data_IF_580564009971
#
_entry.id   IF_580564009971
#
_cell.length_a   1.000
_cell.length_b   1.000
_cell.length_c   1.000
_cell.angle_alpha   90.00
_cell.angle_beta   90.00
_cell.angle_gamma   90.00
#
_symmetry.space_group_name_H-M   'P 1'
#
loop_
_entity.id
_entity.type
_entity.pdbx_description
1 polymer ?
#
# COMPACT_ATOMS: atom_id res chain seq x y z
N UNK A 1 11.11 -12.19 -2.35
CA UNK A 1 10.54 -11.17 -3.03
C UNK A 1 10.91 -9.37 -2.67
N UNK A 2 10.89 -9.36 -1.28
CA UNK A 2 11.71 -8.04 -0.15
C UNK A 2 12.81 -7.35 -0.76
N UNK A 3 13.97 -8.56 -1.41
CA UNK A 3 14.66 -8.19 -1.49
C UNK A 3 15.00 -7.06 -2.77
N UNK A 4 13.75 -7.72 -4.05
CA UNK A 4 13.95 -7.06 -5.26
C UNK A 4 13.47 -5.69 -4.87
N UNK A 5 11.65 -5.93 -3.80
CA UNK A 5 11.36 -4.37 -3.51
C UNK A 5 12.64 -3.66 -3.27
N UNK A 6 13.15 -3.90 -2.48
CA UNK A 6 14.19 -2.79 -2.04
C UNK A 6 15.42 -2.65 -3.04
N UNK A 7 15.90 -3.15 -4.15
CA UNK A 7 16.69 -2.83 -5.09
C UNK A 7 15.93 -2.17 -5.66
N UNK A 8 14.27 -2.00 -6.27
CA UNK A 8 13.74 -1.13 -7.17
C UNK A 8 13.49 -0.27 -6.59
N UNK A 9 13.53 0.03 -5.12
CA UNK A 9 12.67 1.37 -4.68
C UNK A 9 13.24 2.49 -5.15
N UNK A 10 14.12 2.60 -5.79
CA UNK A 10 14.69 4.17 -6.32
C UNK A 10 13.61 4.71 -7.74
N UNK A 11 13.75 3.20 -7.87
CA UNK A 11 12.63 3.48 -9.34
C UNK A 11 10.65 3.48 -9.29
N UNK A 12 10.66 3.05 -8.06
CA UNK A 12 9.54 2.69 -7.67
C UNK A 12 9.11 4.07 -6.88
N UNK A 13 9.46 4.69 -6.45
CA UNK A 13 9.43 5.94 -5.46
C UNK A 13 9.03 6.92 -6.25
N UNK A 14 9.67 7.78 -7.36
CA UNK A 14 9.18 8.71 -8.18
C UNK A 14 7.91 8.33 -8.58
N UNK A 15 7.84 6.78 -9.43
CA UNK A 15 6.51 6.40 -10.14
C UNK A 15 4.87 6.23 -9.52
N UNK A 16 5.33 5.89 -7.97
CA UNK A 16 4.03 6.14 -6.91
C UNK A 16 4.08 7.03 -6.48
N UNK A 17 4.68 8.30 -6.13
CA UNK A 17 4.76 9.76 -6.04
C UNK A 17 3.38 9.96 -5.92
N UNK A 18 3.01 10.01 -7.04
CA UNK A 18 1.35 10.56 -7.44
C UNK A 18 0.19 10.11 -6.41
N UNK A 19 0.53 8.73 -6.13
CA UNK A 19 -0.48 8.45 -5.48
C UNK A 19 -0.29 8.07 -3.63
N UNK A 20 1.08 8.60 -3.10
CA UNK A 20 1.09 9.19 -1.71
C UNK A 20 0.48 10.57 -1.84
N UNK A 21 1.06 11.47 -1.81
CA UNK A 21 -0.07 12.50 -2.61
C UNK A 21 -1.61 12.72 -2.58
N UNK A 22 -1.99 11.92 -3.31
CA UNK A 22 -3.20 11.53 -2.79
C UNK A 22 -3.82 11.19 -1.89
N UNK A 23 -2.97 10.15 -1.43
CA UNK A 23 -3.88 9.40 -0.48
C UNK A 23 -3.77 10.03 0.84
N UNK A 24 -2.92 11.30 0.99
CA UNK A 24 -2.19 12.29 2.28
C UNK A 24 -3.18 13.53 1.96
N UNK A 25 -3.76 13.93 0.52
CA UNK A 25 -4.67 14.96 0.45
C UNK A 25 -5.93 14.14 1.15
N UNK A 26 -6.93 13.06 0.70
CA UNK A 26 -7.56 12.41 1.32
C UNK A 26 -7.71 12.22 2.56
N UNK A 27 -6.95 12.36 3.34
CA UNK A 27 -6.57 11.09 5.19
C UNK A 27 -6.91 13.03 5.29
N UNK A 28 -6.57 13.57 5.45
CA UNK A 28 -6.54 15.60 5.59
C UNK A 28 -5.78 15.26 7.10
N UNK A 29 -4.72 15.10 6.74
CA UNK A 29 -3.65 14.90 7.99
C UNK A 29 -3.27 16.13 9.12
N UNK A 30 -3.36 15.90 10.42
CA UNK A 30 -3.38 17.05 11.04
C UNK A 30 -2.37 16.91 12.28
N UNK A 31 -1.83 17.98 12.41
CA UNK A 31 -0.04 17.55 13.25
C UNK A 31 -0.47 17.43 14.15
N UNK A 32 0.06 16.40 14.67
CA UNK A 32 0.03 15.70 16.05
C UNK A 32 -0.76 14.26 16.00
N UNK A 33 -1.10 13.95 14.98
CA UNK A 33 -1.88 12.89 15.02
C UNK A 33 -1.28 11.78 15.28
N UNK A 34 -1.87 10.76 15.23
CA UNK A 34 -1.46 8.97 15.57
C UNK A 34 -1.94 8.28 14.33
N UNK A 35 -0.62 7.94 13.12
CA UNK A 35 -1.52 7.48 12.35
C UNK A 35 -0.90 5.69 12.18
N UNK A 36 -1.55 5.00 11.88
CA UNK A 36 -1.11 3.32 11.23
C UNK A 36 -1.13 3.63 10.20
N UNK A 37 0.06 2.66 9.42
CA UNK A 37 0.34 2.33 8.44
C UNK A 37 0.24 1.05 8.07
N UNK A 38 -0.33 0.62 7.01
CA UNK A 38 -0.66 -0.63 6.46
C UNK A 38 0.16 -1.32 4.73
N UNK A 39 1.06 -2.02 5.37
CA UNK A 39 2.27 -2.52 4.12
C UNK A 39 2.90 -1.48 3.99
N UNK A 40 3.81 -0.78 5.06
CA UNK A 40 4.57 0.96 4.66
C UNK A 40 6.00 -0.06 3.44
N UNK A 41 6.15 -1.11 3.27
CA UNK A 41 7.09 -1.10 2.55
C UNK A 41 8.80 -1.12 2.86
N UNK A 42 9.13 -0.05 1.66
CA UNK A 42 10.46 0.53 1.91
C UNK A 42 10.25 1.69 2.89
N UNK A 43 8.92 2.32 3.48
CA UNK A 43 9.21 3.55 4.56
C UNK A 43 8.74 4.91 3.41
N UNK A 44 8.72 4.93 1.75
CA UNK A 44 8.10 5.84 1.33
C UNK A 44 6.82 6.73 1.42
N UNK A 45 6.10 6.53 1.87
CA UNK A 45 4.60 6.67 2.21
C UNK A 45 4.86 6.92 3.67
N UNK A 46 5.78 6.39 4.73
CA UNK A 46 5.51 6.71 6.10
C UNK A 46 6.60 8.15 6.24
N UNK A 47 7.75 8.09 5.67
CA UNK A 47 8.78 9.33 5.29
C UNK A 47 7.67 10.56 4.90
N UNK A 48 6.91 10.38 3.80
CA UNK A 48 6.10 11.48 3.68
C UNK A 48 4.89 11.83 4.46
N UNK A 49 4.42 11.15 5.24
CA UNK A 49 3.34 11.31 6.26
C UNK A 49 4.70 11.49 7.83
N UNK A 50 5.51 11.15 7.89
CA UNK A 50 5.75 11.49 9.37
C UNK A 50 5.99 13.33 9.45
N UNK A 51 6.54 13.79 7.91
CA UNK A 51 6.47 15.37 7.61
C UNK A 51 5.09 16.09 7.88
N UNK A 52 4.31 15.41 6.95
CA UNK A 52 2.76 15.50 7.35
C UNK A 52 2.60 16.25 8.85
N UNK A 53 2.52 15.22 9.66
CA UNK A 53 2.28 14.86 10.88
C UNK A 53 3.06 15.86 11.77
N UNK A 54 4.29 16.08 11.57
CA UNK A 54 4.87 16.47 12.34
C UNK A 54 5.99 15.96 13.52
N UNK A 55 6.68 16.84 14.60
CA UNK A 55 7.60 15.87 16.05
C UNK A 55 6.22 15.72 16.65
N UNK A 56 5.47 16.13 16.82
CA UNK A 56 4.62 15.59 18.52
C UNK A 56 3.27 14.50 17.82
N UNK A 57 3.82 14.07 16.30
CA UNK A 57 2.68 13.29 15.48
C UNK A 57 3.74 11.73 16.00
N UNK A 58 2.81 10.70 15.87
CA UNK A 58 3.44 9.46 16.08
C UNK A 58 3.18 8.54 14.50
N UNK A 59 4.24 7.38 13.95
CA UNK A 59 3.50 6.76 13.27
C UNK A 59 3.90 5.16 13.44
N UNK A 60 2.88 4.37 13.27
CA UNK A 60 2.83 2.60 13.48
C UNK A 60 3.04 1.88 12.40
N UNK A 61 4.04 1.65 11.83
CA UNK A 61 3.65 1.41 10.58
C UNK A 61 4.49 -0.12 10.23
N UNK A 62 3.43 -1.18 9.74
CA UNK A 62 3.43 -2.67 9.78
C UNK A 62 3.78 -3.18 8.32
N UNK A 63 4.94 -4.17 8.33
CA UNK A 63 4.85 -5.19 6.95
C UNK A 63 5.42 -5.76 6.96
N UNK A 64 4.98 -7.24 6.75
CA UNK A 64 5.62 -8.70 6.55
C UNK A 64 6.70 -8.94 6.17
N UNK A 65 7.30 -7.89 5.31
CA UNK A 65 8.86 -7.89 4.79
C UNK A 65 10.00 -7.73 5.90
N UNK A 66 10.63 -8.36 6.32
CA UNK A 66 12.31 -8.10 7.11
C UNK A 66 12.83 -7.38 5.70
N UNK A 67 13.30 -7.41 5.06
CA UNK A 67 14.04 -6.62 4.18
C UNK A 67 13.64 -5.23 4.18
N UNK A 68 11.96 -5.15 3.78
CA UNK A 68 11.47 -3.76 3.62
C UNK A 68 11.58 -3.17 4.65
N UNK A 69 11.49 -3.35 5.34
CA UNK A 69 11.35 -3.07 7.44
C UNK A 69 12.64 -2.93 7.44
N UNK A 70 13.68 -3.55 7.14
CA UNK A 70 15.09 -3.27 7.42
C UNK A 70 15.46 -1.96 6.59
N UNK A 71 14.81 -1.62 5.70
CA UNK A 71 15.34 -0.42 4.57
C UNK A 71 14.57 0.83 5.04
N UNK A 72 12.96 0.35 5.38
CA UNK A 72 12.22 1.32 5.88
C UNK A 72 13.49 2.65 7.57
N UNK A 73 13.68 1.58 8.01
CA UNK A 73 14.29 2.15 9.15
C UNK A 73 15.56 2.87 9.08
N UNK A 74 16.19 2.20 8.00
CA UNK A 74 17.53 2.55 7.49
C UNK A 74 17.38 4.70 6.79
N UNK A 75 16.33 4.18 6.08
CA UNK A 75 15.86 5.80 5.54
C UNK A 75 15.32 6.88 6.22
N UNK A 76 14.61 5.89 7.19
CA UNK A 76 13.96 7.02 8.53
C UNK A 76 15.00 7.70 9.89
N UNK A 77 16.49 6.73 9.79
CA UNK A 77 17.51 7.06 10.02
C UNK A 77 18.33 8.13 9.64
N UNK A 78 18.07 8.03 7.64
CA UNK A 78 18.46 8.79 6.95
C UNK A 78 18.07 10.18 6.76
N UNK A 79 16.75 10.21 6.76
CA UNK A 79 15.45 11.52 7.27
C UNK A 79 15.24 12.31 8.65
N UNK A 80 16.39 11.61 9.93
CA UNK A 80 16.18 11.63 11.01
C UNK A 80 14.45 12.08 11.48
N UNK A 81 13.57 11.11 11.25
CA UNK A 81 12.67 10.47 11.73
C UNK A 81 12.38 9.82 12.71
N UNK A 82 12.34 9.55 14.21
CA UNK A 82 12.30 9.13 15.29
C UNK A 82 10.75 8.82 15.64
N UNK A 83 9.69 9.13 15.32
CA UNK A 83 8.34 8.86 15.96
C UNK A 83 7.99 8.08 15.03
N UNK A 84 8.66 7.32 14.23
CA UNK A 84 8.12 6.66 13.41
C UNK A 84 8.30 4.80 13.76
N UNK A 85 7.80 4.11 14.29
CA UNK A 85 7.61 3.10 14.85
C UNK A 85 7.64 1.61 13.63
N UNK A 86 8.62 1.02 13.24
CA UNK A 86 8.19 -0.14 12.24
C UNK A 86 8.50 -1.43 12.68
N UNK A 87 7.45 -2.20 12.51
CA UNK A 87 7.24 -3.60 13.17
C UNK A 87 6.91 -4.74 11.55
N UNK A 88 8.12 -5.64 11.89
CA UNK A 88 7.81 -7.08 10.61
C UNK A 88 6.37 -7.67 11.73
N UNK A 89 5.23 -7.73 10.87
CA UNK A 89 4.23 -8.63 11.45
C UNK A 89 3.49 -8.91 9.99
N UNK A 90 2.53 -9.86 10.39
CA UNK A 90 1.00 -9.82 9.38
C UNK A 90 0.15 -9.13 9.98
N UNK A 91 -0.47 -8.09 9.43
CA UNK A 91 -1.07 -6.54 9.80
C UNK A 91 -2.48 -7.29 10.10
N UNK A 92 -2.83 -8.64 9.16
CA UNK A 92 -4.39 -9.66 9.81
C UNK A 92 -4.16 -10.02 10.68
N UNK A 93 -3.13 -10.40 11.77
CA UNK A 93 -2.71 -11.04 12.86
C UNK A 93 -2.52 -10.07 14.00
N UNK A 94 -1.65 -9.11 13.60
CA UNK A 94 -1.34 -8.08 14.61
C UNK A 94 -2.17 -7.66 15.57
N UNK A 95 -1.13 -7.53 16.95
CA UNK A 95 -2.32 -7.50 18.27
C UNK A 95 -2.39 -5.76 18.16
N UNK A 96 -3.91 -5.06 17.62
CA UNK A 96 -3.49 -3.84 17.91
C UNK A 96 -4.14 -3.31 19.05
N UNK A 97 -3.13 -2.18 19.43
CA UNK A 97 -4.24 -1.17 20.51
C UNK A 97 -5.35 -0.77 20.33
N UNK A 98 -6.22 -0.99 21.86
CA UNK A 98 -7.55 -0.30 21.27
C UNK A 98 -7.55 0.96 21.00
N UNK A 99 -8.37 1.81 20.41
CA UNK A 99 -8.69 3.14 20.28
C UNK A 99 -7.44 3.95 20.66
N UNK A 100 -6.40 3.35 19.36
CA UNK A 100 -5.12 4.19 19.70
C UNK A 100 -5.05 5.37 18.54
N UNK A 101 -5.01 5.14 17.33
CA UNK A 101 -5.31 5.84 16.12
C UNK A 101 -5.99 6.73 15.53
N UNK A 102 -5.64 8.07 15.37
CA UNK A 102 -6.41 8.95 14.69
C UNK A 102 -6.95 8.90 13.46
N UNK A 103 -5.81 8.17 12.47
CA UNK A 103 -6.03 7.52 10.98
C UNK A 103 -4.95 6.49 10.58
N UNK A 104 -5.75 5.66 9.84
CA UNK A 104 -4.57 4.58 8.79
C UNK A 104 -5.22 4.94 7.70
N UNK A 105 -4.15 4.04 7.24
CA UNK A 105 -3.33 4.20 5.68
C UNK A 105 -3.16 3.20 5.34
N UNK A 106 -3.04 3.03 4.17
CA UNK A 106 -2.26 1.99 2.72
C UNK A 106 -2.15 2.05 1.44
N UNK A 107 -0.97 2.33 1.12
CA UNK A 107 -0.66 2.43 -0.27
C UNK A 107 -0.03 0.86 -0.82
N UNK A 108 -1.50 0.10 -1.28
CA UNK A 108 -1.10 -1.16 -2.13
C UNK A 108 -0.74 -2.11 -1.30
N UNK A 109 -0.91 -2.14 0.00
CA UNK A 109 -0.98 -3.18 1.40
C UNK A 109 -2.03 -3.85 0.93
N UNK A 110 -3.13 -2.79 1.36
CA UNK A 110 -4.47 -4.43 1.53
C UNK A 110 -4.99 -5.08 1.15
N UNK A 111 -4.77 -5.09 -0.21
CA UNK A 111 -4.98 -5.83 -1.42
C UNK A 111 -4.56 -7.72 -0.87
N UNK A 112 -3.69 -7.44 -0.16
CA UNK A 112 -3.04 -8.66 0.08
C UNK A 112 -3.85 -9.29 1.16
N UNK A 113 -4.74 -9.20 1.76
CA UNK A 113 -5.28 -9.25 3.10
C UNK A 113 -5.88 -11.01 2.79
N UNK A 114 -5.63 -11.72 3.20
CA UNK A 114 -6.63 -13.38 3.01
C UNK A 114 -8.02 -13.27 3.44
N UNK A 115 -8.18 -12.97 4.11
CA UNK A 115 -9.43 -12.51 5.19
C UNK A 115 -9.59 -10.88 5.23
N UNK A 116 -9.67 -9.88 4.08
CA UNK A 116 -9.93 -9.15 4.57
C UNK A 116 -11.12 -8.25 5.33
N UNK A 117 -12.44 -8.74 5.48
CA UNK A 117 -12.76 -8.76 6.36
C UNK A 117 -12.36 -8.94 8.14
N UNK A 118 -12.04 -9.66 8.15
CA UNK A 118 -11.31 -9.61 9.62
C UNK A 118 -10.31 -8.61 10.05
N UNK A 119 -9.31 -8.45 8.79
CA UNK A 119 -8.39 -7.61 9.11
C UNK A 119 -9.09 -6.43 9.00
N UNK A 120 -10.01 -5.62 8.23
CA UNK A 120 -10.39 -4.42 8.58
C UNK A 120 -10.65 -4.00 9.87
N UNK A 121 -11.46 -5.65 10.15
CA UNK A 121 -12.37 -5.19 12.07
C UNK A 121 -11.35 -4.57 12.82
N UNK A 122 -10.32 -5.52 12.41
CA UNK A 122 -9.39 -5.52 13.64
C UNK A 122 -8.15 -4.00 13.47
N UNK A 123 -8.50 -3.55 12.36
CA UNK A 123 -7.60 -2.10 12.40
C UNK A 123 -9.04 -1.39 12.68
N UNK A 124 -10.08 -1.14 12.55
CA UNK A 124 -11.40 0.14 13.09
C UNK A 124 -11.48 -0.56 14.22
N UNK A 125 -10.60 -1.46 15.34
CA UNK A 125 -11.13 -1.71 16.63
C UNK A 125 -10.15 -0.82 17.20
N UNK A 126 -8.86 -0.43 16.31
CA UNK A 126 -7.83 0.34 16.70
C UNK A 126 -8.00 1.72 16.49
N UNK A 127 -8.87 2.33 16.08
CA UNK A 127 -9.14 3.65 15.73
C UNK A 127 -9.61 4.22 16.97
N UNK A 128 -10.02 5.69 17.19
CA UNK A 128 -10.37 6.31 18.32
C UNK A 128 -11.82 6.82 17.34
N UNK A 129 -12.39 7.06 18.35
CA UNK A 129 -13.88 7.50 18.01
C UNK A 129 -13.37 8.53 16.64
N UNK A 130 -14.58 8.43 15.62
CA UNK A 130 -14.05 9.28 14.34
C UNK A 130 -12.27 9.25 13.77
N UNK A 131 -11.92 8.11 14.28
CA UNK A 131 -11.02 7.87 13.11
C UNK A 131 -11.04 7.30 11.83
N UNK A 132 -10.40 8.06 11.05
CA UNK A 132 -10.59 7.78 9.43
C UNK A 132 -9.34 6.54 9.03
N UNK A 133 -10.11 6.23 7.73
CA UNK A 133 -8.97 5.36 6.79
C UNK A 133 -9.26 5.62 5.55
N UNK A 134 -7.31 5.69 4.83
CA UNK A 134 -7.62 5.90 3.78
C UNK A 134 -7.04 4.89 2.82
N UNK A 135 -7.30 4.07 2.44
CA UNK A 135 -6.28 3.34 1.30
C UNK A 135 -6.28 3.51 -0.45
N UNK A 136 -5.03 2.76 -1.02
CA UNK A 136 -4.91 3.21 -2.70
C UNK A 136 -4.49 1.44 -3.13
N UNK A 137 -5.55 1.34 -3.61
CA UNK A 137 -5.42 -0.16 -4.52
C UNK A 137 -5.10 -0.23 -5.88
N UNK A 138 -5.17 -0.98 -6.79
CA UNK A 138 -5.45 -1.09 -8.02
C UNK A 138 -6.69 -1.36 -8.37
N UNK A 139 -7.80 -0.80 -9.50
CA UNK A 139 -8.69 -1.20 -9.88
C UNK A 139 -8.52 -1.77 -11.04
N UNK A 140 -9.80 -2.45 -11.85
CA UNK A 140 -9.90 -3.53 -12.74
C UNK A 140 -8.35 -3.19 -13.43
N UNK A 141 -8.14 -4.72 -14.07
CA UNK A 141 -6.85 -5.05 -15.18
C UNK A 141 -7.16 -3.96 -16.59
N UNK A 142 -8.26 -4.08 -16.98
CA UNK A 142 -8.28 -3.56 -18.45
C UNK A 142 -7.86 -1.79 -17.54
N UNK A 143 -8.10 -1.41 -16.73
CA UNK A 143 -8.10 0.06 -16.25
C UNK A 143 -6.15 0.44 -16.02
N UNK A 144 -5.23 -0.95 -16.39
CA UNK A 144 -3.88 -0.68 -16.28
C UNK A 144 -3.12 -1.41 -17.09
N UNK A 145 -3.59 -0.77 -18.13
CA UNK A 145 -2.68 -1.43 -19.28
C UNK A 145 -1.08 -1.99 -19.34
N UNK A 146 -0.60 -0.89 -18.60
CA UNK A 146 0.84 -1.11 -18.43
C UNK A 146 1.37 -2.79 -17.25
N UNK A 147 0.43 -2.82 -16.47
CA UNK A 147 0.44 -4.43 -16.10
C UNK A 147 0.32 -5.37 -17.22
N UNK A 148 -1.00 -4.96 -17.57
CA UNK A 148 -1.68 -6.31 -18.34
C UNK A 148 -1.32 -6.35 -19.63
N UNK A 149 -1.03 -5.85 -20.29
CA UNK A 149 -0.27 -5.91 -22.13
C UNK A 149 0.68 -6.37 -22.08
N UNK A 150 1.90 -6.43 -21.46
CA UNK A 150 3.35 -6.75 -21.09
C UNK A 150 3.19 -8.50 -20.95
N UNK A 151 2.50 -8.82 -20.06
CA UNK A 151 1.94 -10.32 -19.65
C UNK A 151 0.80 -11.11 -20.78
N UNK A 152 0.17 -10.24 -21.48
CA UNK A 152 -0.27 -10.67 -22.49
C UNK A 152 1.02 -10.93 -23.72
N UNK A 153 2.01 -10.32 -23.85
CA UNK A 153 2.75 -10.62 -24.90
C UNK A 153 4.19 -11.25 -24.36
N UNK A 154 4.24 -11.58 -22.90
CA UNK A 154 5.07 -12.60 -22.28
C UNK A 154 4.46 -13.79 -22.46
N UNK A 155 3.06 -14.22 -22.66
CA UNK A 155 2.54 -15.51 -22.49
C UNK A 155 2.91 -16.15 -23.82
N UNK A 156 2.89 -15.67 -25.01
CA UNK A 156 3.57 -16.16 -26.07
C UNK A 156 4.87 -17.09 -25.96
N UNK A 157 6.00 -16.58 -25.42
CA UNK A 157 6.90 -16.98 -25.12
C UNK A 157 7.16 -18.05 -24.17
N UNK A 158 6.13 -17.56 -23.08
CA UNK A 158 6.56 -18.34 -21.83
C UNK A 158 5.20 -18.88 -21.32
N UNK A 159 5.49 -19.99 -20.61
CA UNK A 159 4.36 -20.05 -19.80
C UNK A 159 4.91 -19.55 -18.21
N UNK A 160 3.25 -18.72 -18.03
CA UNK A 160 2.96 -17.65 -16.71
C UNK A 160 2.52 -18.44 -15.63
N UNK A 161 2.53 -18.22 -14.29
CA UNK A 161 1.51 -18.62 -13.44
C UNK A 161 0.03 -18.54 -14.34
N UNK A 162 -0.79 -19.24 -13.32
CA UNK A 162 -2.18 -19.07 -13.68
C UNK A 162 -2.68 -18.05 -12.55
N UNK A 163 -3.30 -16.25 -12.90
CA UNK A 163 -2.88 -15.58 -11.97
C UNK A 163 -4.25 -15.90 -11.10
N UNK A 164 -4.13 -15.18 -9.84
CA UNK A 164 -4.75 -15.25 -8.97
C UNK A 164 -6.37 -15.01 -8.90
N UNK A 165 -7.29 -15.55 -8.61
CA UNK A 165 -8.75 -15.56 -8.18
C UNK A 165 -9.40 -13.75 -8.28
N UNK A 166 -10.38 -13.24 -8.27
CA UNK A 166 -11.08 -12.39 -8.63
C UNK A 166 -11.14 -11.53 -6.96
N UNK A 167 -11.34 -12.64 -5.86
CA UNK A 167 -11.34 -12.60 -4.57
C UNK A 167 -9.91 -12.88 -3.90
N UNK A 168 -8.92 -13.74 -4.73
CA UNK A 168 -7.98 -14.26 -3.63
C UNK A 168 -6.86 -13.00 -3.76
N UNK A 169 -6.26 -13.38 -2.48
CA UNK A 169 -5.13 -11.74 -2.15
C UNK A 169 -4.27 -11.76 -3.60
N UNK A 170 -4.53 -10.55 -3.78
CA UNK A 170 -3.47 -10.21 -5.04
C UNK A 170 -3.62 -8.73 -5.25
N UNK A 171 -2.67 -8.06 -6.48
CA UNK A 171 -2.77 -6.83 -6.78
C UNK A 171 -4.25 -6.18 -6.89
N UNK A 172 -4.85 -7.09 -7.77
CA UNK A 172 -6.78 -6.92 -8.45
C UNK A 172 -7.80 -7.51 -7.22
N UNK A 173 -7.13 -7.93 -5.72
CA UNK A 173 -8.51 -8.43 -5.08
C UNK A 173 -9.81 -7.41 -4.55
N UNK A 174 -8.92 -6.06 -4.63
CA UNK A 174 -9.59 -4.69 -4.37
C UNK A 174 -10.08 -3.87 -5.14
N UNK A 175 -10.41 -4.57 -6.51
CA UNK A 175 -10.66 -3.60 -7.94
C UNK A 175 -11.71 -3.18 -8.05
N UNK A 176 -13.26 -4.46 -7.43
CA UNK A 176 -14.17 -4.04 -7.39
C UNK A 176 -15.11 -2.93 -6.40
N UNK A 177 -15.70 -1.61 -6.88
CA UNK A 177 -16.24 -0.90 -5.95
C UNK A 177 -17.35 -1.88 -5.21
N UNK A 178 -18.33 -2.60 -5.41
CA UNK A 178 -18.81 -3.15 -4.61
C UNK A 178 -18.46 -4.57 -3.40
N UNK A 179 -17.21 -4.60 -4.10
CA UNK A 179 -16.75 -5.64 -2.85
C UNK A 179 -16.01 -5.06 -2.17
N UNK A 180 -15.31 -3.56 -2.23
CA UNK A 180 -15.00 -2.28 -1.44
C UNK A 180 -16.28 -2.66 -0.40
N UNK A 181 -17.45 -1.63 -0.66
CA UNK A 181 -18.26 -1.41 0.21
C UNK A 181 -18.74 -2.81 0.86
N UNK A 182 -18.80 -3.74 0.63
CA UNK A 182 -19.31 -5.21 1.51
C UNK A 182 -18.25 -5.63 2.65
N UNK A 183 -16.83 -5.36 2.06
CA UNK A 183 -15.70 -5.72 2.90
C UNK A 183 -15.75 -4.73 3.92
N UNK A 184 -15.88 -3.22 3.71
CA UNK A 184 -15.59 -2.16 4.83
C UNK A 184 -16.93 -2.49 5.48
N UNK A 185 -18.39 -2.26 5.26
CA UNK A 185 -19.23 -2.54 5.89
C UNK A 185 -19.54 -3.27 6.81
N UNK A 186 -19.40 -4.79 6.78
CA UNK A 186 -18.76 -5.95 7.05
C UNK A 186 -18.11 -5.94 8.42
N UNK A 187 -16.96 -5.52 8.32
CA UNK A 187 -15.75 -4.63 9.08
C UNK A 187 -16.21 -3.28 10.12
N UNK A 188 -17.37 -2.42 9.74
CA UNK A 188 -17.89 -1.70 11.03
C UNK A 188 -17.67 -0.52 10.50
N UNK A 189 -17.19 -0.43 9.08
CA UNK A 189 -16.69 0.99 8.61
C UNK A 189 -18.18 1.47 8.03
N UNK A 190 -17.90 3.13 8.35
CA UNK A 190 -18.89 3.72 7.74
C UNK A 190 -18.63 5.36 6.95
N UNK A 191 -19.58 5.58 6.31
CA UNK A 191 -19.20 7.06 5.37
C UNK A 191 -18.34 6.57 4.18
N UNK A 192 -18.30 5.10 3.84
CA UNK A 192 -17.64 4.74 2.90
C UNK A 192 -17.81 5.13 1.41
N UNK A 193 -16.30 6.11 0.71
CA UNK A 193 -16.37 6.83 -0.16
C UNK A 193 -15.13 5.94 -1.12
N UNK A 194 -15.73 5.46 -2.88
CA UNK A 194 -14.40 5.07 -3.20
C UNK A 194 -14.65 6.09 -4.64
N UNK A 195 -13.64 6.51 -4.86
CA UNK A 195 -13.16 7.19 -6.12
C UNK A 195 -12.00 6.79 -6.99
N UNK A 196 -12.61 6.85 -8.03
CA UNK A 196 -11.34 6.25 -9.21
C UNK A 196 -10.40 7.61 -9.13
N UNK A 197 -9.41 7.34 -9.17
CA UNK A 197 -7.81 8.32 -9.69
C UNK A 197 -6.94 7.39 -10.68
N UNK A 198 -6.88 8.38 -11.65
CA UNK A 198 -6.25 7.85 -12.86
C UNK A 198 -4.63 9.25 -12.94
N UNK A 199 -3.10 8.06 -13.11
CA UNK A 199 -2.30 8.91 -13.57
C UNK A 199 -1.22 8.47 -14.68
N UNK A 200 -0.90 9.52 -14.95
CA UNK A 200 0.33 9.20 -16.34
C UNK A 200 1.55 8.62 -15.32
N UNK A 201 2.15 7.32 -15.48
CA UNK A 201 3.41 6.87 -14.76
C UNK A 201 4.46 6.75 -15.59
N UNK A 202 5.77 6.69 -15.49
CA UNK A 202 6.86 6.81 -15.96
C UNK A 202 7.47 5.68 -15.89
N UNK A 203 7.56 4.65 -16.54
CA UNK A 203 7.89 2.99 -15.62
C UNK A 203 9.74 3.13 -17.03
N UNK A 204 9.96 4.16 -17.12
CA UNK A 204 11.45 4.01 -17.86
C UNK A 204 11.08 5.60 -19.11
N UNK A 205 12.72 5.98 -19.34
CA UNK A 205 12.99 6.73 -20.39
C UNK A 205 13.03 6.93 -21.85
N UNK A 206 13.19 5.22 -22.06
CA UNK A 206 12.81 4.62 -23.34
C UNK A 206 12.71 3.34 -22.74
N UNK A 207 12.17 2.74 -24.06
CA UNK A 207 11.62 1.27 -24.38
C UNK A 207 12.47 0.17 -23.83
N UNK A 208 13.75 0.17 -23.68
CA UNK A 208 14.55 -0.69 -23.13
C UNK A 208 14.23 -1.00 -21.26
N UNK A 209 14.82 0.48 -20.97
CA UNK A 209 14.37 0.74 -19.14
C UNK A 209 12.96 0.19 -19.14
N UNK A 210 11.81 0.95 -20.20
CA UNK A 210 10.80 0.01 -19.58
C UNK A 210 10.58 -1.43 -19.96
N UNK A 211 11.05 -2.03 -20.27
CA UNK A 211 11.17 -3.69 -20.86
C UNK A 211 11.47 -4.17 -19.77
N UNK A 212 13.07 -3.58 -18.77
CA UNK A 212 13.63 -4.13 -18.12
C UNK A 212 12.86 -4.17 -16.93
N UNK A 213 12.10 -3.27 -16.36
CA UNK A 213 11.68 -2.68 -15.42
C UNK A 213 10.19 -3.67 -15.16
N UNK A 214 9.68 -3.74 -16.47
CA UNK A 214 8.42 -4.88 -16.35
C UNK A 214 8.89 -6.37 -16.21
N UNK A 215 10.36 -6.75 -16.87
CA UNK A 215 10.69 -7.77 -16.77
C UNK A 215 11.31 -8.34 -14.95
N UNK A 216 11.24 -7.20 -14.46
CA UNK A 216 11.57 -7.33 -13.18
C UNK A 216 10.57 -7.40 -12.17
N UNK A 217 9.53 -6.10 -12.43
CA UNK A 217 8.42 -6.41 -11.98
C UNK A 217 7.41 -7.92 -12.05
N UNK A 218 7.26 -7.82 -12.85
CA UNK A 218 5.73 -8.81 -13.72
C UNK A 218 6.38 -10.63 -13.12
N UNK A 219 7.65 -10.33 -13.03
CA UNK A 219 7.77 -12.19 -12.96
C UNK A 219 7.52 -12.37 -11.34
N UNK A 220 7.60 -11.33 -10.39
CA UNK A 220 7.15 -11.66 -8.99
C UNK A 220 6.24 -10.99 -8.18
N UNK A 221 5.48 -10.56 -9.29
CA UNK A 221 3.91 -10.22 -8.96
C UNK A 221 2.78 -11.20 -9.17
#
# INVERSE_FOLDING_TARGET
KGDLWVELQTKLDPMLAVFDEKLLEVLDVQKGERALEIGCGTGTTTLKMADRLGPNGSIHALDFSQPMIGRAKERAVEASVDHAVFVETDAQEYEYPSEEFDLAYSRFGVMFFEDPVKAFTRIQSAMKPGGRLAYICWSDKNNNPWIWEPAQVAKKFLELPKPPGEDEPGMFSMCREERIFEILEKAGWSEIRVEAFNSFNSIGNDADEAAEFISLSLIHI
#
